data_IF_173672822790
#
_entry.id   IF_173672822790
#
_cell.length_a   1.000
_cell.length_b   1.000
_cell.length_c   1.000
_cell.angle_alpha   90.00
_cell.angle_beta   90.00
_cell.angle_gamma   90.00
#
_symmetry.space_group_name_H-M   'P 1'
#
loop_
_entity.id
_entity.type
_entity.pdbx_description
1 polymer ?
#
# COMPACT_ATOMS: atom_id res chain seq x y z
N UNK A 1 10.55 -20.88 39.77
CA UNK A 1 12.26 -20.67 39.72
C UNK A 1 12.24 -19.11 39.37
N UNK A 2 12.34 -18.48 40.25
CA UNK A 2 12.84 -17.39 40.74
C UNK A 2 14.29 -16.90 40.89
N UNK A 3 15.02 -16.12 41.00
CA UNK A 3 15.85 -15.25 40.00
C UNK A 3 17.03 -15.03 39.84
N UNK A 4 17.61 -13.66 39.23
CA UNK A 4 19.22 -12.98 39.78
C UNK A 4 18.81 -11.90 38.63
N UNK A 5 19.15 -10.95 39.14
CA UNK A 5 19.63 -9.85 40.25
C UNK A 5 20.63 -9.02 39.72
N UNK A 6 20.15 -7.66 39.56
CA UNK A 6 21.00 -6.23 39.23
C UNK A 6 22.03 -6.32 40.48
N UNK A 7 23.30 -5.66 40.18
CA UNK A 7 24.09 -5.05 41.19
C UNK A 7 24.45 -3.79 41.00
N UNK A 8 23.63 -2.56 42.07
CA UNK A 8 24.11 -1.74 42.26
C UNK A 8 25.75 -1.58 42.63
N UNK A 9 26.04 -0.60 42.32
CA UNK A 9 27.43 0.45 43.11
C UNK A 9 27.65 1.77 42.95
N UNK A 10 27.25 2.60 44.06
CA UNK A 10 27.41 3.13 45.37
C UNK A 10 28.85 4.23 45.04
N UNK A 11 27.82 5.49 46.02
CA UNK A 11 28.60 6.60 46.47
C UNK A 11 29.65 6.57 47.25
N UNK A 12 30.44 7.52 47.22
CA UNK A 12 31.17 7.72 48.15
C UNK A 12 32.10 8.81 47.88
N UNK A 13 32.89 9.68 49.12
CA UNK A 13 32.10 10.34 49.43
C UNK A 13 33.07 11.88 49.58
N UNK A 14 32.29 13.16 49.88
CA UNK A 14 32.96 14.28 49.95
C UNK A 14 34.02 14.62 51.29
N UNK A 15 35.02 15.57 50.55
CA UNK A 15 35.62 15.70 52.05
C UNK A 15 35.67 17.59 51.72
N UNK A 16 35.87 18.27 52.97
CA UNK A 16 35.27 20.01 53.01
C UNK A 16 36.44 20.15 53.60
N UNK A 17 36.55 21.34 53.13
CA UNK A 17 37.04 22.80 53.84
C UNK A 17 37.81 22.90 54.79
N UNK A 18 38.77 23.98 55.39
CA UNK A 18 38.38 24.76 55.93
C UNK A 18 39.51 26.35 55.45
N UNK A 19 39.85 27.19 56.15
CA UNK A 19 40.03 28.68 55.89
C UNK A 19 41.47 28.77 56.62
N UNK A 20 42.13 30.49 56.12
CA UNK A 20 42.64 31.39 56.69
C UNK A 20 44.36 31.44 56.29
N UNK A 21 44.45 32.56 56.28
CA UNK A 21 45.02 33.69 56.22
C UNK A 21 45.46 35.32 55.61
N UNK A 22 45.14 36.00 55.70
CA UNK A 22 45.24 37.26 55.55
C UNK A 22 47.00 37.47 55.80
N UNK A 23 47.51 38.04 54.85
CA UNK A 23 48.51 39.31 55.21
C UNK A 23 48.65 39.81 53.60
N UNK A 24 48.42 41.56 53.74
CA UNK A 24 48.91 42.76 53.00
C UNK A 24 50.09 42.52 52.94
N UNK A 25 50.57 42.99 51.57
CA UNK A 25 51.75 44.15 50.50
C UNK A 25 51.30 44.54 49.73
N UNK A 26 50.62 45.70 49.97
CA UNK A 26 50.79 46.83 48.65
C UNK A 26 51.89 47.04 47.36
N UNK A 27 51.91 46.53 46.73
CA UNK A 27 52.41 47.15 45.49
C UNK A 27 52.35 47.82 44.54
N UNK A 28 51.91 48.90 43.98
CA UNK A 28 51.66 49.46 43.11
C UNK A 28 52.46 49.16 42.11
N UNK A 29 52.28 48.47 40.94
CA UNK A 29 52.93 48.66 39.49
C UNK A 29 52.24 48.83 38.42
N UNK A 30 52.04 49.45 37.39
CA UNK A 30 52.12 50.38 36.21
C UNK A 30 51.19 49.12 35.36
N UNK A 31 50.24 49.87 35.12
CA UNK A 31 49.41 48.93 33.90
C UNK A 31 50.12 49.48 32.70
N UNK A 32 50.27 48.44 31.91
CA UNK A 32 50.96 48.93 30.52
C UNK A 32 49.47 48.12 29.28
N UNK A 33 49.79 48.91 28.36
CA UNK A 33 48.24 48.90 27.30
C UNK A 33 48.29 47.54 26.42
N UNK A 34 48.96 46.32 26.85
CA UNK A 34 49.23 44.95 26.05
C UNK A 34 48.32 44.10 26.14
N UNK A 35 47.19 44.27 26.71
CA UNK A 35 46.05 43.08 26.88
C UNK A 35 44.83 43.26 25.73
N UNK A 36 44.85 44.94 25.54
CA UNK A 36 43.45 44.89 24.65
C UNK A 36 43.95 44.40 23.30
N UNK A 37 44.85 44.37 22.61
CA UNK A 37 45.10 43.91 21.57
C UNK A 37 45.00 42.49 20.87
N UNK A 38 45.42 42.01 22.40
CA UNK A 38 44.71 40.36 22.02
C UNK A 38 43.71 39.70 22.36
N UNK A 39 42.80 40.98 22.51
CA UNK A 39 41.19 40.37 23.09
C UNK A 39 40.53 40.44 21.38
N UNK A 40 40.89 41.68 20.96
CA UNK A 40 40.05 41.62 19.64
C UNK A 40 40.60 40.41 18.49
N UNK A 41 41.73 40.98 18.46
CA UNK A 41 42.04 39.29 17.19
C UNK A 41 42.02 38.15 17.64
N UNK A 42 41.33 37.68 18.97
CA UNK A 42 40.53 36.33 19.06
C UNK A 42 39.67 36.40 19.10
N UNK A 43 38.26 37.66 18.95
CA UNK A 43 37.38 37.89 18.69
C UNK A 43 37.08 37.81 17.12
N UNK A 44 37.97 38.69 16.38
CA UNK A 44 38.13 38.02 15.01
C UNK A 44 38.26 37.16 14.21
N UNK A 45 39.58 36.11 14.94
CA UNK A 45 39.94 34.86 14.72
C UNK A 45 38.40 33.97 15.06
N UNK A 46 37.67 33.69 15.66
CA UNK A 46 36.51 33.28 16.35
C UNK A 46 35.33 33.52 15.06
N UNK A 47 35.20 35.09 14.88
CA UNK A 47 34.12 34.95 13.87
C UNK A 47 34.55 34.66 12.57
N UNK A 48 35.75 34.54 12.20
CA UNK A 48 36.40 33.66 10.89
C UNK A 48 36.34 32.62 10.55
N UNK A 49 36.80 31.89 11.76
CA UNK A 49 36.48 30.49 12.04
C UNK A 49 35.28 29.76 11.92
N UNK A 50 33.73 30.86 12.38
CA UNK A 50 32.40 30.67 12.28
C UNK A 50 32.23 30.67 10.74
N UNK A 51 32.41 31.77 10.69
CA UNK A 51 32.25 31.89 9.10
C UNK A 51 31.94 31.16 8.18
N UNK A 52 33.65 30.34 8.39
CA UNK A 52 34.04 29.78 7.77
C UNK A 52 33.56 28.47 7.82
N UNK A 53 32.74 28.03 8.56
CA UNK A 53 32.01 26.61 8.93
C UNK A 53 30.75 26.78 8.19
N UNK A 54 30.06 27.67 8.53
CA UNK A 54 28.66 28.26 7.76
C UNK A 54 28.45 28.43 6.34
N UNK A 55 30.08 28.34 6.06
CA UNK A 55 29.93 28.48 4.37
C UNK A 55 30.26 27.17 4.04
N UNK A 56 30.73 26.38 4.77
CA UNK A 56 31.13 25.19 4.49
C UNK A 56 29.97 24.42 4.57
N UNK A 57 29.33 24.36 5.71
CA UNK A 57 27.71 23.57 5.78
C UNK A 57 26.61 23.73 4.72
N UNK A 58 26.75 25.51 4.13
CA UNK A 58 25.87 25.01 2.64
C UNK A 58 26.56 24.78 2.00
N UNK A 59 27.68 24.88 1.58
CA UNK A 59 28.51 24.34 0.14
C UNK A 59 28.40 22.62 0.62
N UNK A 60 28.16 22.32 1.45
CA UNK A 60 27.66 20.84 1.63
C UNK A 60 26.54 20.03 1.33
N UNK A 61 25.68 21.54 1.17
CA UNK A 61 23.98 21.02 0.69
C UNK A 61 23.80 20.07 0.09
N UNK A 62 22.77 19.01 -0.67
CA UNK A 62 22.74 18.34 -1.38
C UNK A 62 21.59 19.47 -2.34
N UNK A 63 20.63 20.49 -1.78
CA UNK A 63 20.03 21.22 -2.85
C UNK A 63 20.60 22.11 -2.93
N UNK A 64 20.34 22.90 -3.71
CA UNK A 64 20.80 23.92 -4.40
C UNK A 64 20.10 25.41 -3.16
N UNK A 65 20.84 26.16 -2.72
CA UNK A 65 20.78 26.54 -1.54
C UNK A 65 21.02 28.22 -2.01
N UNK A 66 20.07 29.44 -2.10
CA UNK A 66 20.08 30.63 -2.31
C UNK A 66 19.46 31.49 -1.67
N UNK A 67 20.24 32.50 -0.87
CA UNK A 67 19.92 33.49 0.59
C UNK A 67 19.48 34.81 -0.40
N UNK A 68 18.00 35.35 0.14
CA UNK A 68 17.94 36.84 -0.65
C UNK A 68 17.68 37.46 0.55
N UNK A 69 18.28 38.92 0.22
CA UNK A 69 17.53 39.81 0.80
C UNK A 69 16.34 40.73 0.93
N UNK A 70 15.94 41.69 1.55
CA UNK A 70 15.02 41.90 1.76
C UNK A 70 14.30 42.91 0.27
N UNK A 71 14.95 43.09 -0.46
CA UNK A 71 14.81 43.57 -1.63
C UNK A 71 14.55 42.31 -3.34
N UNK A 72 14.84 41.28 -2.49
CA UNK A 72 15.19 40.17 -3.45
C UNK A 72 16.25 39.92 -3.96
N UNK A 73 17.05 40.19 -3.89
CA UNK A 73 18.68 40.12 -4.46
C UNK A 73 18.98 39.35 -3.42
N UNK A 74 20.08 38.34 -4.51
CA UNK A 74 20.64 37.24 -3.96
C UNK A 74 22.41 37.75 -3.33
N UNK A 75 22.17 37.34 -1.84
CA UNK A 75 23.67 37.95 -1.16
C UNK A 75 23.94 36.67 -0.92
N UNK A 76 23.83 35.33 -1.50
CA UNK A 76 24.72 34.29 -0.93
C UNK A 76 24.50 32.86 -1.91
N UNK A 77 24.55 31.86 -2.36
CA UNK A 77 24.47 30.88 -3.10
C UNK A 77 25.34 29.58 -2.83
N UNK A 78 25.32 28.29 -3.08
CA UNK A 78 26.07 27.56 -2.77
C UNK A 78 26.74 27.04 -4.31
N UNK A 79 27.33 25.72 -4.34
CA UNK A 79 27.82 25.52 -5.31
C UNK A 79 26.74 24.67 -6.18
N UNK A 80 26.30 23.87 -5.30
CA UNK A 80 24.61 23.09 -6.38
C UNK A 80 23.57 24.00 -6.78
N UNK A 81 23.53 25.18 -6.61
CA UNK A 81 22.49 26.27 -7.40
C UNK A 81 23.40 26.91 -8.49
N UNK A 82 25.03 26.79 -8.60
CA UNK A 82 25.57 27.11 -9.43
C UNK A 82 25.53 26.04 -10.92
N UNK A 83 25.72 24.41 -10.45
CA UNK A 83 25.34 23.51 -10.99
C UNK A 83 24.16 23.30 -11.52
N UNK A 84 22.94 23.63 -10.74
CA UNK A 84 21.52 23.82 -11.42
C UNK A 84 20.88 24.66 -12.16
N UNK A 85 21.52 25.99 -11.86
CA UNK A 85 21.40 27.21 -12.42
C UNK A 85 22.05 26.93 -13.84
N UNK A 86 22.90 26.89 -14.21
CA UNK A 86 24.20 27.16 -14.82
C UNK A 86 24.74 28.77 -15.27
N UNK A 87 24.48 28.95 -13.80
CA UNK A 87 25.55 30.40 -13.46
C UNK A 87 26.67 30.44 -12.67
N UNK A 88 27.44 30.93 -13.07
CA UNK A 88 28.21 31.29 -11.76
C UNK A 88 27.91 32.26 -10.96
N UNK A 89 28.66 32.33 -9.30
CA UNK A 89 28.64 33.01 -8.44
C UNK A 89 28.58 34.03 -8.89
N UNK A 90 29.51 34.52 -9.50
CA UNK A 90 30.04 36.15 -9.49
C UNK A 90 28.62 36.81 -10.69
N UNK A 91 27.95 36.10 -11.33
CA UNK A 91 27.29 36.07 -11.86
C UNK A 91 25.24 36.54 -11.20
N UNK A 92 25.40 35.79 -10.61
CA UNK A 92 24.12 35.84 -10.12
C UNK A 92 23.97 36.57 -8.49
N UNK A 93 25.40 36.46 -7.91
CA UNK A 93 25.62 37.65 -6.52
C UNK A 93 24.68 39.60 -7.31
N UNK A 94 23.63 39.72 -5.97
CA UNK A 94 23.74 40.67 -6.07
C UNK A 94 22.63 41.27 -7.52
N UNK A 95 22.18 39.99 -8.21
CA UNK A 95 21.19 40.10 -8.89
C UNK A 95 19.66 39.56 -8.18
N UNK A 96 18.56 40.06 -8.91
CA UNK A 96 17.18 39.26 -8.57
C UNK A 96 17.18 37.83 -8.57
N UNK A 97 16.80 37.54 -7.80
CA UNK A 97 16.17 36.16 -7.60
C UNK A 97 14.78 35.32 -8.99
N UNK A 98 14.18 36.81 -9.20
CA UNK A 98 13.47 36.19 -10.47
C UNK A 98 14.10 35.64 -11.55
N UNK A 99 15.69 36.04 -11.85
CA UNK A 99 16.35 35.65 -12.85
C UNK A 99 16.13 34.34 -12.94
N UNK A 100 16.08 33.51 -12.10
CA UNK A 100 15.84 31.80 -11.76
C UNK A 100 14.88 31.45 -11.56
N UNK A 101 13.68 31.88 -10.43
CA UNK A 101 12.69 31.19 -10.26
C UNK A 101 11.61 32.50 -10.91
N UNK A 102 10.66 32.12 -11.40
CA UNK A 102 9.23 32.66 -12.04
C UNK A 102 8.89 33.69 -11.21
N UNK A 103 8.34 35.24 -12.20
CA UNK A 103 7.83 35.95 -11.14
C UNK A 103 6.15 35.98 -10.69
N UNK A 104 6.28 36.85 -9.57
CA UNK A 104 5.16 36.52 -8.40
C UNK A 104 5.04 35.18 -7.65
N UNK A 105 6.15 34.27 -7.79
CA UNK A 105 6.73 33.68 -6.22
C UNK A 105 7.78 34.40 -5.83
N UNK A 106 8.71 35.27 -6.26
CA UNK A 106 9.69 36.35 -5.72
C UNK A 106 9.01 37.35 -4.88
N UNK A 107 7.66 37.89 -5.41
CA UNK A 107 7.11 39.06 -4.78
C UNK A 107 6.42 38.40 -3.39
N UNK A 108 6.29 36.68 -3.53
CA UNK A 108 6.31 36.18 -1.83
C UNK A 108 7.24 36.36 -0.94
N UNK A 109 8.34 36.55 -1.90
CA UNK A 109 9.75 36.18 -0.91
C UNK A 109 10.24 37.70 -0.15
N UNK A 110 9.37 38.65 -1.21
CA UNK A 110 9.98 40.01 -1.02
C UNK A 110 9.00 40.89 -0.22
N UNK A 111 7.62 40.23 0.08
CA UNK A 111 6.62 41.32 1.06
C UNK A 111 7.10 41.25 2.22
N UNK A 112 6.67 42.64 3.25
CA UNK A 112 6.98 42.46 4.33
C UNK A 112 5.74 42.00 5.32
N UNK A 113 5.56 40.98 4.58
CA UNK A 113 4.05 39.96 5.18
C UNK A 113 4.79 38.40 5.67
N UNK A 114 6.24 38.74 5.70
CA UNK A 114 6.29 37.25 6.15
C UNK A 114 6.23 37.46 7.91
N UNK A 115 5.91 38.62 8.46
CA UNK A 115 5.68 38.27 9.53
C UNK A 115 4.61 38.57 10.30
N UNK A 116 3.14 38.05 9.56
CA UNK A 116 1.89 38.03 9.50
C UNK A 116 1.52 36.92 9.67
N UNK A 117 2.53 36.21 8.47
CA UNK A 117 2.51 34.74 7.99
C UNK A 117 2.90 33.43 8.13
N UNK A 118 3.45 33.49 9.68
CA UNK A 118 4.08 32.95 10.28
C UNK A 118 3.22 31.32 10.87
N UNK A 119 1.96 31.81 10.87
CA UNK A 119 1.14 30.53 10.80
C UNK A 119 0.73 30.00 9.28
N UNK A 120 1.06 30.95 8.36
CA UNK A 120 0.37 30.65 6.50
C UNK A 120 1.46 30.00 5.74
N UNK A 121 3.10 30.46 6.37
CA UNK A 121 3.89 29.78 5.69
C UNK A 121 4.52 28.74 6.44
N UNK A 122 4.32 28.79 8.24
CA UNK A 122 4.64 27.47 8.42
C UNK A 122 3.47 25.96 8.19
N UNK A 123 2.72 26.49 8.11
CA UNK A 123 1.94 25.07 6.72
C UNK A 123 2.08 25.06 5.61
N UNK A 124 2.83 25.79 4.82
CA UNK A 124 3.35 25.58 3.50
C UNK A 124 4.95 25.24 3.48
N UNK A 125 5.54 25.61 4.72
CA UNK A 125 7.23 25.12 4.53
C UNK A 125 7.16 23.87 4.90
N UNK A 126 6.47 23.19 5.20
CA UNK A 126 6.87 21.49 5.47
C UNK A 126 6.22 20.50 4.30
N UNK A 127 6.11 21.12 3.11
CA UNK A 127 5.20 20.52 2.22
C UNK A 127 5.64 20.89 0.83
N UNK A 128 6.66 21.75 1.35
CA UNK A 128 7.46 22.23 -0.61
C UNK A 128 6.31 22.62 -1.14
N UNK A 129 6.87 23.87 -1.94
CA UNK A 129 5.93 24.15 -3.25
C UNK A 129 6.69 23.69 -4.31
N UNK A 130 5.85 23.12 -5.60
CA UNK A 130 6.41 23.06 -6.87
C UNK A 130 6.24 24.00 -7.48
N UNK A 131 7.54 24.68 -8.41
CA UNK A 131 7.65 25.70 -9.15
C UNK A 131 8.10 25.16 -10.48
N UNK A 132 8.19 26.43 -11.01
CA UNK A 132 8.93 25.80 -12.61
C UNK A 132 10.18 27.22 -12.36
N UNK A 133 11.41 26.90 -12.56
CA UNK A 133 12.56 27.51 -12.71
C UNK A 133 13.10 27.38 -13.70
N UNK A 134 13.98 28.26 -13.56
CA UNK A 134 14.41 28.77 -15.26
C UNK A 134 16.50 28.53 -15.13
N UNK A 135 16.82 28.16 -16.20
CA UNK A 135 18.40 27.91 -16.15
C UNK A 135 18.77 28.82 -16.81
N UNK A 136 20.09 28.92 -17.10
CA UNK A 136 20.84 30.64 -17.69
C UNK A 136 21.03 29.95 -19.27
N UNK A 137 20.66 29.20 -19.44
CA UNK A 137 20.70 28.39 -21.48
C UNK A 137 18.80 28.90 -21.52
N UNK A 138 18.01 29.22 -20.68
CA UNK A 138 16.58 29.59 -20.69
C UNK A 138 16.10 28.23 -20.64
N UNK A 139 16.37 26.69 -20.67
CA UNK A 139 15.85 25.65 -20.56
C UNK A 139 14.64 26.26 -18.77
N UNK A 140 13.24 25.18 -19.49
CA UNK A 140 12.59 24.96 -17.83
C UNK A 140 12.88 23.79 -17.03
N UNK A 141 12.66 23.95 -16.14
CA UNK A 141 12.40 21.94 -14.87
C UNK A 141 11.66 22.59 -13.58
N UNK A 142 11.20 21.32 -13.83
CA UNK A 142 10.42 21.85 -12.37
C UNK A 142 11.39 22.14 -11.36
N UNK A 143 11.39 22.74 -10.21
CA UNK A 143 11.41 22.67 -8.70
C UNK A 143 10.66 22.15 -7.57
N UNK A 144 10.73 21.48 -6.56
CA UNK A 144 10.31 22.36 -5.19
C UNK A 144 11.06 22.75 -4.15
N UNK A 145 10.49 23.95 -3.78
CA UNK A 145 11.17 24.97 -3.18
C UNK A 145 10.93 24.83 -1.28
N UNK A 146 11.88 25.06 -0.41
CA UNK A 146 11.46 25.28 1.15
C UNK A 146 11.83 26.52 0.77
N UNK A 147 11.61 27.53 2.12
CA UNK A 147 11.85 28.98 2.05
C UNK A 147 11.96 28.91 4.13
N UNK A 148 12.80 29.68 4.75
CA UNK A 148 13.19 29.41 5.82
C UNK A 148 13.63 31.37 6.27
N UNK A 149 12.87 31.81 6.69
CA UNK A 149 13.76 33.01 7.25
C UNK A 149 15.40 32.90 8.04
N UNK A 150 15.53 33.69 8.13
CA UNK A 150 17.24 33.89 8.62
C UNK A 150 17.51 35.30 9.27
N UNK A 151 17.40 35.45 10.37
CA UNK A 151 17.55 37.01 11.59
C UNK A 151 18.84 37.31 11.30
N UNK A 152 19.15 38.19 10.33
CA UNK A 152 20.92 38.87 10.38
C UNK A 152 20.59 40.49 11.20
N UNK A 153 21.99 40.83 11.47
CA UNK A 153 22.55 42.31 12.14
C UNK A 153 21.76 43.26 11.01
N UNK A 154 22.03 42.82 9.51
CA UNK A 154 21.20 43.84 8.67
C UNK A 154 19.72 43.36 8.15
N UNK A 155 19.06 42.89 8.87
CA UNK A 155 17.34 42.62 8.88
C UNK A 155 16.99 41.03 8.57
N UNK A 156 16.32 40.91 7.86
CA UNK A 156 16.19 39.50 7.49
C UNK A 156 15.82 39.07 6.49
N UNK A 157 16.83 38.21 6.52
CA UNK A 157 17.24 37.13 4.90
C UNK A 157 16.41 36.12 4.70
N UNK A 158 15.97 35.50 3.26
CA UNK A 158 15.11 34.50 3.08
C UNK A 158 16.26 33.60 2.76
N UNK A 159 16.18 32.46 3.32
CA UNK A 159 17.50 31.59 2.73
C UNK A 159 16.34 30.26 1.82
N UNK A 160 16.40 29.69 0.80
CA UNK A 160 15.85 29.51 -0.41
C UNK A 160 16.76 27.72 -0.48
N UNK A 161 15.63 26.51 -0.29
CA UNK A 161 16.02 25.08 -0.65
C UNK A 161 15.73 24.95 -1.76
N UNK A 162 15.92 24.50 -2.87
CA UNK A 162 15.73 24.59 -4.01
C UNK A 162 16.26 23.16 -4.36
N UNK A 163 15.56 22.36 -4.83
CA UNK A 163 15.52 21.01 -5.19
C UNK A 163 14.77 20.47 -6.49
N UNK A 164 15.71 19.96 -7.61
CA UNK A 164 15.30 19.52 -8.81
C UNK A 164 14.39 18.32 -8.78
N UNK A 165 13.39 18.68 -9.27
CA UNK A 165 12.53 17.06 -8.98
C UNK A 165 12.26 16.50 -10.58
N UNK A 166 13.05 17.26 -12.02
CA UNK A 166 12.63 16.52 -13.10
C UNK A 166 12.41 15.44 -13.12
N UNK A 167 13.75 14.35 -12.85
CA UNK A 167 13.71 13.11 -12.45
C UNK A 167 12.61 12.12 -11.70
N UNK A 168 12.24 13.07 -10.61
CA UNK A 168 11.02 12.28 -9.61
C UNK A 168 9.35 12.46 -10.61
N UNK A 169 9.58 13.47 -11.81
CA UNK A 169 8.78 13.56 -12.87
C UNK A 169 8.27 13.01 -13.82
N UNK A 170 9.55 12.77 -14.40
CA UNK A 170 9.55 11.77 -15.05
C UNK A 170 9.23 10.49 -14.73
N UNK A 171 9.61 10.17 -13.68
CA UNK A 171 9.82 8.22 -13.15
C UNK A 171 8.07 8.20 -12.45
N UNK A 172 7.67 9.24 -11.93
CA UNK A 172 6.45 9.05 -11.30
C UNK A 172 5.19 9.81 -12.76
N UNK A 173 5.52 9.80 -14.08
CA UNK A 173 5.05 10.06 -15.37
C UNK A 173 5.12 8.27 -16.01
N UNK A 174 6.23 7.98 -15.62
CA UNK A 174 6.24 6.64 -16.42
C UNK A 174 5.50 5.61 -15.76
N UNK A 175 5.42 5.64 -14.40
CA UNK A 175 5.03 4.56 -13.51
C UNK A 175 3.12 4.97 -14.19
N UNK A 176 2.74 5.72 -14.18
CA UNK A 176 0.89 6.05 -14.17
C UNK A 176 1.13 5.70 -15.52
N UNK A 177 1.84 6.09 -16.57
CA UNK A 177 1.44 5.60 -18.06
C UNK A 177 1.52 3.76 -18.03
N UNK A 178 2.56 3.12 -17.36
CA UNK A 178 2.78 1.56 -17.08
C UNK A 178 1.30 1.56 -16.28
N UNK A 179 1.02 1.64 -15.21
CA UNK A 179 -0.41 1.28 -14.72
C UNK A 179 -1.64 1.50 -15.35
N UNK A 180 -1.38 2.73 -16.24
CA UNK A 180 -2.58 2.95 -17.13
C UNK A 180 -2.81 1.88 -18.06
N UNK A 181 -1.79 1.70 -18.90
CA UNK A 181 -1.60 0.50 -19.93
C UNK A 181 -2.03 -0.73 -19.34
N UNK A 182 -1.60 -1.23 -18.16
CA UNK A 182 -1.61 -2.45 -17.24
C UNK A 182 -3.59 -2.93 -16.78
N UNK A 183 -3.61 -1.17 -16.93
CA UNK A 183 -5.37 -1.19 -16.64
C UNK A 183 -5.88 -1.41 -17.82
N UNK A 184 -5.92 -1.33 -18.69
CA UNK A 184 -6.11 -1.05 -19.95
C UNK A 184 -6.03 -2.71 -20.67
N UNK A 185 -5.09 -3.24 -20.38
CA UNK A 185 -4.76 -4.56 -20.94
C UNK A 185 -5.46 -5.92 -20.15
N UNK A 186 -5.24 -5.53 -18.88
CA UNK A 186 -6.40 -5.86 -17.88
C UNK A 186 -7.90 -6.15 -18.46
N UNK A 187 -8.51 -5.07 -18.39
CA UNK A 187 -9.98 -4.90 -18.89
C UNK A 187 -10.10 -5.56 -20.68
N UNK A 188 -9.08 -4.86 -21.08
CA UNK A 188 -9.31 -5.82 -22.65
C UNK A 188 -9.43 -7.17 -22.24
N UNK A 189 -8.34 -8.15 -22.15
CA UNK A 189 -8.31 -9.36 -21.61
C UNK A 189 -9.93 -10.00 -20.64
N UNK A 190 -10.37 -9.08 -19.86
CA UNK A 190 -11.59 -9.44 -19.10
C UNK A 190 -12.99 -9.65 -20.10
N UNK A 191 -12.66 -8.33 -21.04
CA UNK A 191 -13.83 -7.91 -22.24
C UNK A 191 -13.78 -9.71 -23.12
N UNK A 192 -12.42 -9.67 -23.64
CA UNK A 192 -12.73 -11.05 -24.55
C UNK A 192 -12.95 -12.66 -23.82
N UNK A 193 -12.36 -12.45 -22.68
CA UNK A 193 -12.84 -13.73 -21.97
C UNK A 193 -14.78 -13.66 -21.85
N UNK A 194 -15.22 -12.55 -21.64
CA UNK A 194 -16.46 -12.51 -21.67
C UNK A 194 -17.18 -12.93 -22.55
N UNK A 195 -17.28 -12.03 -23.90
CA UNK A 195 -17.23 -12.25 -25.20
C UNK A 195 -17.17 -13.59 -25.74
N UNK A 196 -15.43 -14.18 -26.10
CA UNK A 196 -15.80 -15.77 -26.38
C UNK A 196 -16.52 -16.54 -25.28
N UNK A 197 -16.62 -16.33 -24.30
CA UNK A 197 -17.41 -17.73 -22.89
C UNK A 197 -18.59 -17.47 -23.71
N UNK A 198 -19.36 -16.30 -24.04
CA UNK A 198 -20.82 -16.30 -24.09
C UNK A 198 -21.43 -16.29 -25.74
N UNK A 199 -20.20 -16.38 -26.86
CA UNK A 199 -20.10 -17.07 -27.60
C UNK A 199 -20.15 -18.29 -28.25
N UNK A 200 -19.27 -19.03 -27.02
CA UNK A 200 -19.04 -20.72 -26.52
C UNK A 200 -20.50 -21.27 -26.22
N UNK A 201 -21.61 -20.38 -25.35
CA UNK A 201 -22.37 -20.96 -24.23
C UNK A 201 -23.34 -21.88 -25.89
N UNK A 202 -23.52 -20.96 -26.64
CA UNK A 202 -24.82 -21.38 -27.35
C UNK A 202 -24.66 -22.70 -28.03
N UNK A 203 -23.52 -23.12 -29.29
CA UNK A 203 -23.32 -23.67 -29.62
C UNK A 203 -23.34 -25.16 -28.75
N UNK A 204 -22.46 -24.89 -27.41
CA UNK A 204 -22.33 -25.86 -26.42
C UNK A 204 -23.26 -26.01 -26.03
N UNK A 205 -24.37 -25.61 -25.72
CA UNK A 205 -25.83 -25.98 -25.03
C UNK A 205 -26.72 -26.56 -26.49
N UNK A 206 -26.12 -26.62 -27.45
CA UNK A 206 -27.47 -27.31 -28.62
C UNK A 206 -26.64 -28.70 -28.46
N UNK A 207 -24.82 -28.81 -28.35
CA UNK A 207 -24.10 -29.93 -28.43
C UNK A 207 -24.65 -30.80 -27.08
N UNK A 208 -25.04 -29.98 -25.81
CA UNK A 208 -25.12 -30.51 -24.66
C UNK A 208 -26.86 -31.58 -24.64
N UNK A 209 -27.72 -30.48 -25.40
CA UNK A 209 -28.83 -31.19 -25.43
C UNK A 209 -29.24 -32.50 -26.48
N UNK A 210 -28.76 -32.18 -27.65
CA UNK A 210 -28.51 -33.32 -28.71
C UNK A 210 -27.84 -34.71 -27.87
N UNK A 211 -26.38 -34.60 -27.21
CA UNK A 211 -26.14 -35.56 -26.96
C UNK A 211 -27.07 -36.12 -25.49
N UNK A 212 -27.45 -35.37 -24.99
CA UNK A 212 -28.72 -35.73 -24.17
C UNK A 212 -30.13 -36.14 -24.57
N UNK A 213 -30.63 -35.89 -25.88
CA UNK A 213 -31.44 -36.51 -26.53
C UNK A 213 -31.49 -38.05 -26.77
N UNK A 214 -29.90 -37.95 -27.43
CA UNK A 214 -29.34 -39.29 -28.09
C UNK A 214 -29.21 -40.40 -26.84
N UNK A 215 -28.56 -39.87 -25.47
CA UNK A 215 -28.69 -40.51 -24.48
C UNK A 215 -30.35 -41.09 -24.24
N UNK A 216 -31.21 -40.15 -23.63
CA UNK A 216 -32.12 -40.66 -23.15
C UNK A 216 -32.91 -41.74 -24.66
N UNK A 217 -33.39 -41.41 -25.71
CA UNK A 217 -34.18 -42.29 -26.82
C UNK A 217 -33.27 -43.65 -26.64
N UNK A 218 -31.96 -43.09 -27.17
CA UNK A 218 -31.51 -44.87 -27.53
C UNK A 218 -30.88 -45.20 -26.82
N UNK A 219 -30.61 -45.10 -25.26
CA UNK A 219 -30.26 -45.86 -24.12
C UNK A 219 -30.59 -47.50 -23.67
N UNK A 220 -30.03 -48.18 -24.06
CA UNK A 220 -29.93 -49.35 -23.92
C UNK A 220 -30.59 -50.64 -25.45
N UNK A 221 -30.74 -49.55 -26.05
CA UNK A 221 -31.31 -49.87 -27.78
C UNK A 221 -30.09 -49.78 -28.73
N UNK A 222 -28.58 -49.52 -28.58
CA UNK A 222 -27.40 -49.67 -29.45
C UNK A 222 -26.81 -50.67 -27.98
N UNK A 223 -25.62 -50.73 -28.88
CA UNK A 223 -24.73 -51.90 -28.31
C UNK A 223 -24.26 -50.89 -27.25
N UNK A 224 -23.09 -51.81 -26.53
CA UNK A 224 -22.25 -50.91 -25.22
C UNK A 224 -21.66 -49.84 -25.27
N UNK A 225 -20.73 -50.17 -26.29
CA UNK A 225 -19.77 -49.46 -26.56
C UNK A 225 -20.59 -47.74 -27.21
N UNK A 226 -21.61 -47.99 -27.78
CA UNK A 226 -22.47 -46.41 -28.21
C UNK A 226 -23.13 -46.09 -27.00
N UNK A 227 -23.70 -46.86 -25.50
CA UNK A 227 -24.18 -46.43 -24.54
C UNK A 227 -22.96 -45.56 -23.52
N UNK A 228 -22.03 -45.92 -23.99
CA UNK A 228 -20.59 -45.02 -23.04
C UNK A 228 -20.10 -44.23 -23.73
N UNK A 229 -20.17 -44.32 -25.32
CA UNK A 229 -19.94 -43.05 -25.46
C UNK A 229 -20.70 -41.72 -25.92
N UNK A 230 -21.81 -41.92 -25.57
CA UNK A 230 -23.30 -41.56 -25.51
C UNK A 230 -22.93 -40.64 -23.90
N UNK A 231 -21.81 -41.50 -23.39
CA UNK A 231 -22.71 -40.83 -21.34
C UNK A 231 -21.26 -39.99 -21.63
N UNK A 232 -20.20 -40.71 -22.40
CA UNK A 232 -18.56 -39.71 -22.29
C UNK A 232 -18.62 -38.09 -23.11
N UNK A 233 -19.95 -37.81 -24.14
CA UNK A 233 -20.22 -37.08 -24.82
C UNK A 233 -20.98 -36.16 -24.22
N UNK A 234 -22.09 -36.94 -23.22
CA UNK A 234 -22.67 -35.83 -22.45
C UNK A 234 -21.94 -34.81 -21.22
N UNK A 235 -21.39 -36.19 -20.62
CA UNK A 235 -20.40 -35.40 -19.56
C UNK A 235 -19.23 -35.10 -19.89
N UNK A 236 -18.54 -34.87 -20.67
CA UNK A 236 -17.87 -33.70 -21.66
C UNK A 236 -18.71 -32.56 -22.27
N UNK A 237 -19.92 -32.50 -22.62
CA UNK A 237 -20.60 -31.16 -23.03
C UNK A 237 -21.04 -30.02 -21.57
N UNK A 238 -21.34 -31.42 -20.79
CA UNK A 238 -22.06 -30.56 -19.30
C UNK A 238 -20.97 -29.97 -18.96
N UNK A 239 -19.31 -30.26 -18.71
CA UNK A 239 -18.24 -29.96 -17.93
C UNK A 239 -17.97 -28.60 -18.71
N UNK A 240 -17.68 -28.76 -19.96
CA UNK A 240 -17.15 -27.65 -20.81
C UNK A 240 -18.77 -26.15 -20.83
N UNK A 241 -19.51 -26.50 -20.33
CA UNK A 241 -20.76 -25.80 -19.82
C UNK A 241 -20.03 -25.25 -18.54
N UNK A 242 -20.02 -25.94 -17.52
CA UNK A 242 -19.62 -25.89 -15.92
C UNK A 242 -18.31 -24.50 -16.33
N UNK A 243 -17.27 -25.12 -17.19
CA UNK A 243 -15.91 -24.45 -17.14
C UNK A 243 -16.36 -22.83 -18.06
N UNK A 244 -17.06 -22.54 -18.63
CA UNK A 244 -17.60 -21.58 -19.17
C UNK A 244 -18.47 -20.83 -18.61
N UNK A 245 -19.24 -21.15 -17.87
CA UNK A 245 -20.26 -20.72 -16.27
C UNK A 245 -19.19 -19.74 -15.51
N UNK A 246 -18.23 -20.91 -14.99
CA UNK A 246 -17.32 -20.20 -13.81
C UNK A 246 -15.76 -19.19 -14.34
N UNK A 247 -15.73 -19.39 -15.80
CA UNK A 247 -15.01 -18.85 -16.24
C UNK A 247 -15.47 -16.45 -16.50
N UNK A 248 -17.13 -16.95 -16.84
CA UNK A 248 -18.00 -16.07 -17.27
C UNK A 248 -18.21 -15.06 -15.02
N UNK A 249 -18.25 -15.96 -14.70
CA UNK A 249 -18.24 -15.63 -13.03
C UNK A 249 -16.92 -15.23 -12.91
N UNK A 250 -16.29 -15.24 -12.98
CA UNK A 250 -14.37 -14.90 -12.71
C UNK A 250 -14.40 -13.46 -13.14
N UNK A 251 -14.79 -13.52 -14.50
CA UNK A 251 -14.45 -12.03 -15.25
C UNK A 251 -15.95 -11.04 -14.58
N UNK A 252 -16.63 -11.59 -14.68
CA UNK A 252 -17.74 -10.67 -13.83
C UNK A 252 -17.73 -9.94 -12.44
N UNK A 253 -16.81 -10.61 -11.46
CA UNK A 253 -16.04 -10.31 -10.50
C UNK A 253 -15.77 -8.92 -10.81
N UNK A 254 -14.94 -8.53 -11.85
CA UNK A 254 -14.28 -7.10 -11.72
C UNK A 254 -15.41 -6.18 -12.45
N UNK A 255 -15.91 -6.84 -13.22
CA UNK A 255 -17.06 -5.42 -14.04
C UNK A 255 -17.72 -5.29 -13.89
N UNK A 256 -18.74 -6.40 -13.01
CA UNK A 256 -20.03 -6.02 -13.27
C UNK A 256 -20.37 -6.21 -11.35
N UNK A 257 -19.53 -6.02 -10.29
CA UNK A 257 -19.94 -5.99 -8.96
C UNK A 257 -21.17 -4.47 -8.86
N UNK A 258 -21.99 -4.70 -7.90
CA UNK A 258 -22.69 -3.95 -7.73
C UNK A 258 -21.82 -2.89 -6.50
N UNK A 259 -21.87 -1.78 -6.50
CA UNK A 259 -21.54 -1.03 -5.58
C UNK A 259 -21.42 -1.92 -3.89
N UNK A 260 -20.07 -1.54 -3.03
CA UNK A 260 -20.53 -2.48 -1.75
C UNK A 260 -21.49 -1.61 -1.01
N UNK A 261 -22.28 -2.25 -0.02
CA UNK A 261 -23.10 -1.75 0.87
C UNK A 261 -22.86 -2.30 1.64
N UNK A 262 -23.77 -2.50 3.36
CA UNK A 262 -23.58 -2.61 4.72
C UNK A 262 -24.15 -4.03 4.27
N UNK A 263 -23.72 -5.29 4.65
CA UNK A 263 -24.40 -6.24 3.96
C UNK A 263 -23.78 -7.39 5.27
N UNK A 264 -25.31 -8.15 5.46
CA UNK A 264 -25.27 -9.22 6.83
C UNK A 264 -24.36 -10.68 6.50
N UNK A 265 -23.22 -10.83 6.53
CA UNK A 265 -22.57 -11.75 6.29
C UNK A 265 -23.15 -13.10 6.46
N UNK A 266 -24.25 -13.02 7.54
CA UNK A 266 -24.92 -14.39 8.33
C UNK A 266 -26.21 -14.37 7.33
N UNK A 267 -26.44 -13.59 6.42
CA UNK A 267 -27.88 -13.66 5.69
C UNK A 267 -27.02 -14.32 4.36
N UNK A 268 -25.91 -14.10 3.51
CA UNK A 268 -25.19 -14.33 2.69
C UNK A 268 -24.71 -15.65 2.45
N UNK A 269 -24.28 -16.05 4.04
CA UNK A 269 -23.55 -17.66 4.00
C UNK A 269 -25.14 -18.56 4.23
N UNK A 270 -26.00 -17.76 4.86
CA UNK A 270 -27.55 -18.94 5.16
C UNK A 270 -28.14 -19.42 3.56
N UNK A 271 -28.17 -17.95 2.40
CA UNK A 271 -28.21 -18.09 1.18
C UNK A 271 -27.68 -19.12 0.46
N UNK A 272 -25.99 -19.14 0.66
CA UNK A 272 -24.92 -20.00 0.05
C UNK A 272 -25.28 -21.61 0.45
N UNK A 273 -25.41 -22.01 2.12
CA UNK A 273 -26.15 -23.40 2.67
C UNK A 273 -27.50 -23.77 1.81
N UNK A 274 -28.24 -22.50 1.44
CA UNK A 274 -29.85 -23.02 1.03
C UNK A 274 -28.96 -23.47 -0.81
N UNK A 275 -28.19 -22.79 -1.36
CA UNK A 275 -27.74 -23.39 -2.60
C UNK A 275 -26.97 -24.78 -2.85
N UNK A 276 -26.39 -25.33 -1.49
CA UNK A 276 -25.70 -26.32 -1.52
C UNK A 276 -26.38 -27.04 -0.66
N UNK A 277 -28.05 -26.97 -0.58
CA UNK A 277 -28.80 -27.92 0.35
C UNK A 277 -28.70 -29.57 -0.25
N UNK A 278 -28.70 -29.66 -1.38
CA UNK A 278 -28.89 -30.89 -2.57
C UNK A 278 -27.44 -32.01 -1.91
N UNK A 279 -26.27 -30.95 -2.02
CA UNK A 279 -24.96 -31.64 -1.55
C UNK A 279 -24.54 -31.85 -0.14
N UNK A 280 -25.37 -30.76 0.95
CA UNK A 280 -25.33 -31.54 2.71
C UNK A 280 -26.03 -32.17 2.45
N UNK A 281 -26.95 -32.45 2.10
CA UNK A 281 -27.85 -33.70 2.24
C UNK A 281 -27.39 -34.80 2.06
N UNK A 282 -27.05 -34.93 0.61
CA UNK A 282 -25.75 -36.15 0.33
C UNK A 282 -24.66 -36.46 1.08
N UNK A 283 -23.94 -35.33 1.60
CA UNK A 283 -22.88 -35.60 2.35
C UNK A 283 -22.93 -35.83 3.97
N UNK A 284 -24.15 -35.72 4.06
CA UNK A 284 -24.53 -35.84 6.05
C UNK A 284 -24.09 -34.48 6.26
N UNK A 285 -23.38 -33.51 5.51
CA UNK A 285 -22.33 -32.51 6.36
C UNK A 285 -23.37 -32.02 7.57
N UNK A 286 -22.00 -31.41 8.79
CA UNK A 286 -22.45 -30.92 9.30
C UNK A 286 -22.06 -29.32 9.47
N UNK A 287 -22.65 -28.65 9.89
CA UNK A 287 -22.21 -27.23 9.05
C UNK A 287 -22.15 -26.31 10.42
N UNK A 288 -21.72 -25.79 11.34
CA UNK A 288 -21.34 -24.55 12.24
C UNK A 288 -21.37 -23.65 11.97
N UNK A 289 -21.93 -22.64 12.54
CA UNK A 289 -20.89 -21.19 12.45
C UNK A 289 -21.68 -19.97 13.64
N UNK A 290 -20.52 -19.49 13.87
CA UNK A 290 -21.24 -18.21 14.71
C UNK A 290 -21.89 -17.18 14.28
N UNK A 291 -22.06 -16.06 15.29
CA UNK A 291 -22.88 -15.09 14.45
C UNK A 291 -21.97 -14.48 13.58
N UNK A 292 -22.40 -13.66 12.33
CA UNK A 292 -21.30 -13.60 11.55
C UNK A 292 -21.69 -11.97 11.38
N UNK A 293 -20.64 -10.64 11.10
CA UNK A 293 -20.84 -9.33 11.33
C UNK A 293 -21.36 -9.11 10.09
N UNK A 294 -21.89 -7.49 10.25
CA UNK A 294 -22.24 -6.55 8.78
C UNK A 294 -20.74 -6.23 8.42
N UNK A 295 -20.88 -6.20 7.14
CA UNK A 295 -19.15 -5.76 6.12
C UNK A 295 -19.93 -4.93 4.92
N UNK A 296 -19.05 -4.08 4.68
CA UNK A 296 -19.35 -3.86 3.64
C UNK A 296 -18.54 -4.00 2.07
N UNK A 297 -19.86 -5.11 1.33
CA UNK A 297 -19.58 -6.12 0.54
C UNK A 297 -20.98 -5.48 -0.56
N UNK A 298 -20.76 -6.56 -1.82
CA UNK A 298 -21.79 -6.71 -2.93
C UNK A 298 -22.02 -8.69 -1.94
N UNK A 299 -23.31 -8.57 -2.13
CA UNK A 299 -24.29 -9.63 -1.26
C UNK A 299 -24.20 -10.66 -2.51
N UNK A 300 -24.33 -10.54 -3.41
CA UNK A 300 -24.23 -11.62 -4.55
C UNK A 300 -22.88 -12.29 -4.77
N UNK A 301 -21.79 -11.66 -4.48
CA UNK A 301 -20.26 -11.95 -4.61
C UNK A 301 -20.66 -12.55 -3.26
N UNK A 302 -20.38 -12.16 -2.37
CA UNK A 302 -20.19 -12.80 -0.70
C UNK A 302 -20.71 -13.86 -0.52
N UNK A 303 -22.28 -14.23 -1.22
CA UNK A 303 -22.70 -15.63 -1.35
C UNK A 303 -22.10 -16.41 -1.89
N UNK A 304 -20.90 -16.42 -3.13
CA UNK A 304 -20.43 -17.00 -4.26
C UNK A 304 -19.62 -17.61 -3.37
N UNK A 305 -18.87 -16.67 -3.04
CA UNK A 305 -17.60 -16.64 -2.28
C UNK A 305 -17.71 -17.81 -0.81
N UNK A 306 -18.81 -17.58 0.13
CA UNK A 306 -19.27 -18.62 1.11
C UNK A 306 -19.38 -20.29 0.08
N UNK A 307 -20.02 -19.68 -1.14
CA UNK A 307 -20.87 -20.86 -1.70
C UNK A 307 -19.29 -21.68 -1.83
N UNK A 308 -18.46 -21.01 -3.08
CA UNK A 308 -17.03 -21.94 -3.61
C UNK A 308 -16.13 -22.36 -2.11
N UNK A 309 -16.35 -21.80 -1.06
CA UNK A 309 -15.44 -22.50 -0.22
C UNK A 309 -15.97 -23.43 1.12
N UNK A 310 -17.48 -23.60 1.07
CA UNK A 310 -18.34 -24.62 1.65
C UNK A 310 -18.37 -25.41 0.77
N UNK A 311 -18.74 -25.52 -0.58
CA UNK A 311 -18.75 -25.89 -1.38
C UNK A 311 -16.86 -27.19 -1.54
N UNK A 312 -15.94 -26.88 -1.90
CA UNK A 312 -15.30 -27.46 -1.52
C UNK A 312 -14.83 -28.01 -0.31
N UNK A 313 -15.17 -27.60 0.65
CA UNK A 313 -15.14 -27.88 2.14
C UNK A 313 -16.07 -29.71 2.14
N UNK A 314 -17.10 -29.38 1.56
CA UNK A 314 -18.31 -30.33 1.00
C UNK A 314 -17.42 -31.73 0.22
N UNK A 315 -17.03 -31.09 -0.51
CA UNK A 315 -16.33 -32.13 -1.56
C UNK A 315 -14.64 -32.70 -1.53
N UNK A 316 -14.16 -31.82 -0.62
CA UNK A 316 -12.58 -32.18 -0.71
C UNK A 316 -12.37 -33.70 0.63
N UNK A 317 -13.41 -35.00 0.54
CA UNK A 317 -13.57 -35.25 2.01
C UNK A 317 -13.09 -36.78 1.64
N UNK A 318 -12.87 -37.50 3.23
CA UNK A 318 -13.06 -38.71 3.03
C UNK A 318 -13.75 -39.50 3.80
N UNK A 319 -14.34 -38.47 5.16
CA UNK A 319 -15.20 -38.54 5.73
C UNK A 319 -16.58 -37.95 6.12
N UNK A 320 -17.63 -38.14 7.27
CA UNK A 320 -18.41 -36.75 6.52
C UNK A 320 -18.04 -35.45 7.08
N UNK A 321 -18.48 -34.71 6.23
CA UNK A 321 -17.71 -33.16 6.14
C UNK A 321 -18.25 -32.64 7.09
N UNK A 322 -17.47 -31.86 8.30
CA UNK A 322 -17.28 -30.85 9.81
C UNK A 322 -16.97 -29.23 8.80
N UNK A 323 -17.91 -28.44 9.18
CA UNK A 323 -17.29 -27.38 8.52
C UNK A 323 -17.72 -26.22 9.66
N UNK A 324 -17.03 -25.76 9.67
CA UNK A 324 -16.94 -24.44 11.28
C UNK A 324 -17.03 -23.19 10.44
N UNK A 325 -17.96 -22.31 10.30
CA UNK A 325 -17.49 -20.85 9.93
C UNK A 325 -17.59 -19.98 10.53
N UNK A 326 -16.33 -19.01 11.00
CA UNK A 326 -16.40 -17.98 12.18
C UNK A 326 -16.17 -16.61 11.64
N UNK A 327 -15.94 -15.47 12.16
CA UNK A 327 -15.37 -14.12 12.43
C UNK A 327 -14.60 -13.89 13.49
N UNK A 328 -13.61 -13.41 13.16
CA UNK A 328 -13.46 -12.55 14.60
C UNK A 328 -12.79 -11.18 13.91
N UNK A 329 -12.74 -10.03 14.69
CA UNK A 329 -12.37 -8.79 14.35
C UNK A 329 -10.90 -8.66 15.27
N UNK A 330 -9.68 -8.44 14.45
CA UNK A 330 -8.78 -7.59 15.05
C UNK A 330 -8.55 -6.15 15.06
N UNK A 331 -8.14 -5.79 16.01
CA UNK A 331 -8.35 -4.31 16.53
C UNK A 331 -7.22 -3.84 16.35
N UNK A 332 -6.68 -3.24 15.00
CA UNK A 332 -5.24 -2.72 14.62
C UNK A 332 -5.03 -1.38 15.49
N UNK A 333 -3.83 -0.81 15.35
CA UNK A 333 -3.71 0.11 15.87
C UNK A 333 -4.30 2.16 15.24
N UNK A 334 -5.33 1.76 14.36
CA UNK A 334 -5.96 2.89 13.64
C UNK A 334 -7.14 2.67 13.83
N UNK A 335 -8.21 3.13 14.78
CA UNK A 335 -9.12 3.18 15.04
C UNK A 335 -10.47 3.03 14.11
N UNK A 336 -11.45 2.52 13.84
CA UNK A 336 -12.56 2.08 13.03
C UNK A 336 -12.66 1.85 11.38
N UNK A 337 -11.61 1.29 11.34
CA UNK A 337 -11.63 0.40 9.73
C UNK A 337 -11.11 -1.16 9.52
N UNK A 338 -10.74 -1.20 10.93
CA UNK A 338 -9.88 -2.73 11.14
C UNK A 338 -11.29 -3.74 10.45
N UNK A 339 -10.12 -4.75 9.59
CA UNK A 339 -10.95 -5.22 8.47
C UNK A 339 -11.18 -6.57 9.31
N UNK A 340 -12.70 -7.68 9.54
CA UNK A 340 -13.15 -8.44 9.60
C UNK A 340 -12.58 -9.84 9.21
N UNK A 341 -11.52 -10.68 10.01
CA UNK A 341 -10.84 -12.09 9.45
C UNK A 341 -12.46 -12.91 9.23
N UNK A 342 -12.97 -13.94 8.43
CA UNK A 342 -13.49 -14.73 8.36
C UNK A 342 -12.59 -16.23 8.30
N UNK A 343 -12.81 -17.28 8.77
CA UNK A 343 -12.47 -18.54 8.61
C UNK A 343 -13.24 -19.51 8.33
N UNK A 344 -13.15 -20.69 7.12
CA UNK A 344 -14.11 -21.55 6.94
C UNK A 344 -12.92 -22.67 7.26
N UNK A 345 -13.19 -23.45 7.79
CA UNK A 345 -12.72 -24.60 8.79
C UNK A 345 -13.12 -25.89 8.40
N UNK A 346 -12.70 -27.25 7.56
CA UNK A 346 -13.00 -27.97 7.46
C UNK A 346 -12.05 -29.21 8.17
N UNK A 347 -12.82 -30.48 8.11
CA UNK A 347 -12.09 -31.60 8.77
C UNK A 347 -11.54 -33.07 7.08
N UNK A 348 -11.37 -32.09 5.87
CA UNK A 348 -11.15 -32.45 4.64
C UNK A 348 -9.75 -33.25 4.67
N UNK A 349 -9.63 -33.33 3.39
CA UNK A 349 -7.95 -34.05 2.70
C UNK A 349 -6.65 -33.61 3.10
N UNK A 350 -7.04 -32.07 3.52
CA UNK A 350 -5.71 -30.96 3.64
C UNK A 350 -5.18 -30.96 2.34
N UNK A 351 -4.16 -29.86 2.21
CA UNK A 351 -3.50 -29.37 1.50
C UNK A 351 -1.87 -29.56 1.72
N UNK A 352 -1.08 -29.66 1.09
CA UNK A 352 0.34 -29.36 1.38
C UNK A 352 0.91 -28.54 1.22
N UNK A 353 1.74 -27.58 2.08
CA UNK A 353 2.11 -26.40 1.74
C UNK A 353 2.74 -25.90 0.29
N UNK A 354 3.20 -26.58 -0.27
CA UNK A 354 4.21 -26.27 -1.55
C UNK A 354 2.83 -25.85 -2.59
N UNK A 355 1.54 -26.22 -2.19
CA UNK A 355 0.47 -26.00 -3.50
C UNK A 355 -0.56 -24.53 -2.46
N UNK A 356 -0.17 -23.85 -1.65
CA UNK A 356 -0.92 -22.86 -0.92
C UNK A 356 -0.83 -21.84 -1.93
N UNK A 357 -0.02 -20.99 -2.46
CA UNK A 357 -0.55 -20.30 -3.69
C UNK A 357 -0.97 -20.60 -4.84
N UNK A 358 -0.62 -21.87 -5.60
CA UNK A 358 -0.85 -22.62 -6.54
C UNK A 358 -2.27 -22.79 -6.71
N UNK A 359 -3.00 -23.15 -5.65
CA UNK A 359 -4.61 -23.70 -5.77
C UNK A 359 -5.51 -22.05 -5.81
N UNK A 360 -4.98 -21.29 -5.59
CA UNK A 360 -5.74 -19.66 -6.15
C UNK A 360 -5.47 -19.87 -7.52
N UNK A 361 -4.51 -19.98 -8.36
CA UNK A 361 -4.81 -19.86 -9.75
C UNK A 361 -5.87 -20.54 -10.34
N UNK A 362 -6.50 -20.06 -11.82
CA UNK A 362 -7.24 -20.51 -12.47
C UNK A 362 -7.24 -22.00 -13.11
N UNK A 363 -7.93 -23.17 -12.98
CA UNK A 363 -7.55 -24.12 -13.65
C UNK A 363 -6.50 -24.72 -12.85
N UNK A 364 -6.60 -24.38 -11.47
CA UNK A 364 -5.31 -25.29 -10.43
C UNK A 364 -6.36 -26.56 -10.03
N UNK A 365 -5.61 -28.04 -9.84
CA UNK A 365 -6.59 -29.07 -9.42
C UNK A 365 -5.26 -29.65 -8.66
N UNK A 366 -5.58 -30.11 -7.36
CA UNK A 366 -4.28 -31.18 -7.17
C UNK A 366 -4.90 -32.14 -6.77
N UNK A 367 -6.24 -32.77 -7.13
CA UNK A 367 -6.37 -33.95 -7.30
C UNK A 367 -6.46 -34.53 -8.31
N UNK A 368 -6.74 -35.92 -9.09
CA UNK A 368 -7.44 -36.57 -10.30
C UNK A 368 -8.92 -36.54 -10.28
N UNK A 369 -9.44 -35.92 -11.70
CA UNK A 369 -10.96 -36.14 -12.13
C UNK A 369 -11.60 -36.73 -11.88
N UNK A 370 -10.68 -38.35 -11.91
CA UNK A 370 -11.81 -39.29 -11.32
C UNK A 370 -12.47 -39.40 -9.81
N UNK A 371 -11.98 -38.92 -8.89
CA UNK A 371 -11.51 -38.70 -7.78
C UNK A 371 -12.90 -37.30 -7.47
N UNK A 372 -12.62 -36.45 -7.79
CA UNK A 372 -13.24 -35.00 -7.29
C UNK A 372 -13.51 -34.20 -8.77
N UNK A 373 -14.89 -34.56 -8.99
CA UNK A 373 -15.35 -33.30 -9.90
C UNK A 373 -15.01 -31.86 -9.85
N UNK A 374 -14.62 -30.90 -11.34
CA UNK A 374 -14.70 -29.35 -10.65
C UNK A 374 -13.54 -28.63 -11.94
N UNK A 375 -13.97 -27.90 -12.01
CA UNK A 375 -13.29 -26.45 -12.99
C UNK A 375 -11.54 -26.52 -12.34
N UNK A 376 -11.11 -26.38 -10.94
CA UNK A 376 -10.46 -25.61 -10.69
C UNK A 376 -10.36 -23.79 -10.43
N UNK A 377 -11.64 -23.76 -11.11
CA UNK A 377 -11.79 -22.10 -10.65
C UNK A 377 -12.94 -21.72 -9.41
N UNK A 378 -13.03 -22.00 -8.66
CA UNK A 378 -14.14 -21.57 -7.52
C UNK A 378 -13.13 -21.06 -6.47
N UNK A 379 -11.96 -21.59 -6.06
CA UNK A 379 -11.15 -20.61 -5.31
C UNK A 379 -10.35 -19.59 -5.92
N UNK A 380 -9.96 -19.34 -7.23
CA UNK A 380 -9.87 -18.34 -7.88
C UNK A 380 -10.77 -17.21 -7.96
N UNK A 381 -12.32 -17.73 -7.73
CA UNK A 381 -13.13 -16.77 -7.89
C UNK A 381 -13.10 -16.18 -6.29
N UNK A 382 -13.01 -17.51 -5.30
CA UNK A 382 -13.57 -16.56 -4.39
C UNK A 382 -12.69 -15.18 -3.45
N UNK A 383 -11.21 -15.95 -3.87
CA UNK A 383 -9.87 -14.55 -3.74
C UNK A 383 -9.82 -13.72 -4.69
N UNK A 384 -10.54 -13.69 -6.05
CA UNK A 384 -11.07 -12.42 -6.57
C UNK A 384 -12.10 -11.26 -6.26
N UNK A 385 -12.86 -12.35 -5.53
CA UNK A 385 -14.01 -11.77 -4.40
C UNK A 385 -13.52 -10.70 -3.76
N UNK A 386 -12.57 -11.29 -2.58
CA UNK A 386 -12.61 -11.14 -1.37
C UNK A 386 -11.20 -9.73 -2.11
N UNK A 387 -10.11 -9.84 -2.66
CA UNK A 387 -9.46 -8.47 -3.24
C UNK A 387 -10.28 -7.25 -3.65
N UNK A 388 -11.32 -7.89 -4.71
CA UNK A 388 -11.80 -6.85 -5.15
C UNK A 388 -13.17 -5.55 -3.56
N UNK A 389 -13.06 -6.62 -2.42
CA UNK A 389 -13.70 -5.80 -1.22
C UNK A 389 -12.42 -5.76 -0.66
N UNK A 390 -11.22 -4.85 -0.98
CA UNK A 390 -9.84 -4.26 -0.43
C UNK A 390 -9.92 -5.64 0.40
N UNK A 391 -9.53 -6.86 0.68
CA UNK A 391 -9.04 -8.23 1.88
C UNK A 391 -7.88 -8.62 1.09
N UNK A 392 -8.27 -9.62 1.62
CA UNK A 392 -6.90 -10.85 1.19
C UNK A 392 -7.73 -11.86 1.01
N UNK A 393 -6.90 -12.78 0.82
CA UNK A 393 -7.22 -14.40 1.20
C UNK A 393 -6.14 -15.59 1.15
N UNK A 394 -6.03 -16.53 2.32
CA UNK A 394 -5.38 -17.05 2.84
C UNK A 394 -5.70 -18.70 3.05
N UNK A 395 -4.43 -19.64 3.25
CA UNK A 395 -5.04 -21.24 3.75
C UNK A 395 -3.89 -21.46 4.98
N UNK A 396 -4.54 -22.36 5.90
CA UNK A 396 -3.74 -23.22 6.49
C UNK A 396 -4.21 -24.43 6.39
N UNK A 397 -3.56 -25.25 6.56
CA UNK A 397 -3.61 -26.56 6.34
C UNK A 397 -2.36 -27.74 6.40
N UNK A 398 -2.94 -28.97 6.93
CA UNK A 398 -2.01 -30.11 6.98
C UNK A 398 -3.32 -31.12 6.29
N UNK A 399 -1.80 -31.96 5.48
CA UNK A 399 -2.17 -33.16 5.09
C UNK A 399 -2.92 -34.38 5.88
N UNK A 400 -4.39 -34.47 5.76
CA UNK A 400 -5.51 -35.34 6.01
C UNK A 400 -5.62 -34.94 7.69
N UNK A 401 -5.50 -33.69 8.09
CA UNK A 401 -6.26 -33.19 8.93
C UNK A 401 -7.49 -31.95 8.56
N UNK A 402 -7.68 -31.64 7.53
CA UNK A 402 -8.48 -30.66 7.38
C UNK A 402 -7.48 -29.70 6.65
N UNK A 403 -8.34 -28.21 6.45
CA UNK A 403 -8.07 -26.80 5.97
C UNK A 403 -8.41 -25.36 6.49
N UNK A 404 -7.79 -24.99 6.51
CA UNK A 404 -8.57 -23.49 7.35
C UNK A 404 -8.45 -22.40 5.97
N UNK A 405 -9.37 -22.11 5.29
CA UNK A 405 -9.50 -20.78 4.70
C UNK A 405 -9.96 -19.43 5.24
N UNK A 406 -9.16 -18.61 5.41
CA UNK A 406 -9.51 -17.44 6.02
C UNK A 406 -9.16 -16.39 4.41
N UNK A 407 -10.40 -15.12 4.68
CA UNK A 407 -10.71 -14.22 4.11
C UNK A 407 -11.28 -12.64 4.85
N UNK A 408 -10.34 -11.72 4.75
CA UNK A 408 -10.62 -10.62 5.18
C UNK A 408 -11.63 -9.62 4.32
N UNK A 409 -12.45 -9.29 5.29
CA UNK A 409 -13.48 -8.21 4.38
C UNK A 409 -13.25 -6.73 5.42
N UNK A 410 -13.61 -5.73 4.88
CA UNK A 410 -13.49 -4.08 5.26
C UNK A 410 -14.99 -4.10 6.13
N UNK A 411 -14.99 -3.36 7.66
CA UNK A 411 -16.21 -3.43 8.53
C UNK A 411 -17.06 -2.36 8.37
N UNK A 412 -18.46 -2.86 8.45
CA UNK A 412 -19.16 -1.52 7.99
C UNK A 412 -19.31 -0.53 8.82
N UNK A 413 -19.58 0.68 8.25
CA UNK A 413 -19.41 2.21 9.38
C UNK A 413 -20.70 2.99 9.51
N UNK A 414 -21.46 1.44 10.25
CA UNK A 414 -22.67 1.79 10.93
C UNK A 414 -22.54 1.66 12.55
N UNK A 415 -22.88 3.08 13.19
CA UNK A 415 -22.70 2.33 14.56
C UNK A 415 -23.45 1.35 15.14
N UNK A 416 -22.88 0.86 16.44
CA UNK A 416 -23.56 -0.13 16.88
C UNK A 416 -24.94 0.90 17.37
#
# INVERSE_FOLDING_TARGET
MRPDSIPTAALGPRRAVNPMSNQHRRSTDRIEPHHVRDGLDLTQAETVASEARYRGLLEAAPDAMVVVDQAGAIVLLNMQAEKQFGYRRDELLGQPVTNIVPDGFAERLIADDLRSTEDALAQQIDTGIELIARRKDGSEFPIEIMLSPLDSVDGVLVTAAIRDISVRKASEAELREQVQALATSNQELEQFAYVASHDLQEPLRMISSYTQLLGRRYSGQLDSDADEFIAFAVDGAARMQRIIQDLLAFSRVGTKGSELVATSSDAALRQALLNLSAAIEESEAVITHDELPVVMADETQLVQLFQNLVGNAIKYRRTTPRITVSATHVPGKTHRRDPWTFAVEDNGLGIDAQYFERIFGMFQRLHKREEFAGTGIGLAIAKKIAERHGGTMSVESTPGSGSTFRFTLPASLEPS
#
